data_IF_170020490200
#
_entry.id   IF_170020490200
#
_cell.length_a   1.000
_cell.length_b   1.000
_cell.length_c   1.000
_cell.angle_alpha   90.00
_cell.angle_beta   90.00
_cell.angle_gamma   90.00
#
_symmetry.space_group_name_H-M   'P 1'
#
loop_
_entity.id
_entity.type
_entity.pdbx_description
1 polymer ?
#
# COMPACT_ATOMS: atom_id res chain seq x y z
N UNK A 1 -12.02 9.66 13.54
CA UNK A 1 -13.20 9.78 12.68
C UNK A 1 -14.60 9.30 12.77
N UNK A 2 -15.52 9.97 13.35
CA UNK A 2 -16.28 9.08 13.96
C UNK A 2 -17.50 8.19 12.94
N UNK A 3 -17.59 6.65 12.91
CA UNK A 3 -18.56 6.12 11.91
C UNK A 3 -19.75 6.79 12.16
N UNK A 4 -20.25 7.87 11.81
CA UNK A 4 -21.44 8.32 11.81
C UNK A 4 -21.56 9.40 10.24
N UNK A 5 -20.79 9.42 9.42
CA UNK A 5 -20.98 10.24 8.48
C UNK A 5 -21.60 9.36 7.65
N UNK A 6 -22.69 9.38 6.70
CA UNK A 6 -22.62 8.50 5.49
C UNK A 6 -21.51 8.48 4.47
N UNK A 7 -21.51 7.24 4.13
CA UNK A 7 -20.06 7.04 2.84
C UNK A 7 -20.69 7.91 2.06
N UNK A 8 -19.56 8.97 1.41
CA UNK A 8 -19.65 9.16 -0.06
C UNK A 8 -19.38 8.59 -1.25
N UNK A 9 -19.94 8.31 -2.28
CA UNK A 9 -20.20 7.55 -3.09
C UNK A 9 -18.42 6.94 -3.63
N UNK A 10 -17.41 7.73 -2.99
CA UNK A 10 -16.59 7.49 -3.40
C UNK A 10 -15.40 6.54 -2.27
N UNK A 11 -16.03 6.22 -1.37
CA UNK A 11 -15.88 5.41 0.23
C UNK A 11 -16.32 4.00 0.00
N UNK A 12 -17.01 3.79 -0.46
CA UNK A 12 -17.19 1.95 -0.99
C UNK A 12 -16.58 1.18 -0.62
N UNK A 13 -15.40 1.03 -1.15
CA UNK A 13 -14.09 -0.26 -0.92
C UNK A 13 -13.54 0.08 0.40
N UNK A 14 -13.26 1.45 0.98
CA UNK A 14 -13.15 1.88 2.65
C UNK A 14 -14.33 0.84 3.36
N UNK A 15 -15.71 1.54 3.11
CA UNK A 15 -16.90 1.08 4.23
C UNK A 15 -16.86 -0.21 4.13
N UNK A 16 -16.56 -1.23 2.99
CA UNK A 16 -16.48 -2.91 2.62
C UNK A 16 -15.56 -3.18 3.43
N UNK A 17 -14.31 -2.87 3.12
CA UNK A 17 -12.71 -3.35 3.74
C UNK A 17 -12.30 -3.11 5.19
N UNK A 18 -13.57 -2.47 6.19
CA UNK A 18 -13.37 -1.64 7.37
C UNK A 18 -14.67 -2.24 8.11
N UNK A 19 -15.75 -3.23 7.23
CA UNK A 19 -16.92 -3.37 8.05
C UNK A 19 -16.53 -4.58 9.26
N UNK A 20 -16.58 -4.34 10.79
CA UNK A 20 -16.80 -5.48 11.55
C UNK A 20 -17.08 -6.71 11.70
N UNK A 21 -18.32 -6.44 10.76
CA UNK A 21 -19.05 -7.42 10.47
C UNK A 21 -18.62 -8.73 9.55
N UNK A 22 -17.64 -8.52 8.69
CA UNK A 22 -16.96 -9.06 7.92
C UNK A 22 -15.26 -9.24 7.69
N UNK A 23 -14.82 -8.24 8.47
CA UNK A 23 -13.43 -8.10 9.26
C UNK A 23 -13.26 -7.76 10.22
N UNK A 24 -12.94 -8.96 11.47
CA UNK A 24 -12.64 -8.56 13.04
C UNK A 24 -11.61 -7.69 13.03
N UNK A 25 -11.93 -6.70 13.79
CA UNK A 25 -10.78 -5.57 13.93
C UNK A 25 -9.67 -4.77 12.86
N UNK A 26 -10.33 -4.44 11.99
CA UNK A 26 -9.78 -4.30 10.47
C UNK A 26 -8.93 -3.18 10.55
N UNK A 27 -9.28 -2.64 11.72
CA UNK A 27 -7.61 -1.11 11.40
C UNK A 27 -6.22 -1.81 12.45
N UNK A 28 -6.30 -3.50 12.94
CA UNK A 28 -5.26 -4.23 13.25
C UNK A 28 -4.77 -5.00 11.98
N UNK A 29 -3.57 -4.21 11.75
CA UNK A 29 -2.41 -5.52 10.85
C UNK A 29 -2.12 -6.90 11.01
N UNK A 30 -2.97 -7.77 10.50
CA UNK A 30 -3.09 -9.53 10.50
C UNK A 30 -3.23 -9.85 9.47
N UNK A 31 -2.62 -9.84 8.70
CA UNK A 31 -2.15 -10.79 7.27
C UNK A 31 -2.60 -12.33 7.41
N UNK A 32 -2.54 -13.10 8.70
CA UNK A 32 -2.94 -14.14 8.62
C UNK A 32 -4.56 -14.41 8.84
N UNK A 33 -5.55 -13.09 8.43
CA UNK A 33 -6.77 -13.43 8.41
C UNK A 33 -7.61 -13.81 6.68
N UNK A 34 -6.09 -14.06 6.40
CA UNK A 34 -6.35 -14.42 4.43
C UNK A 34 -5.69 -15.72 4.72
N UNK A 35 -5.43 -16.29 5.13
CA UNK A 35 -4.81 -17.60 5.34
C UNK A 35 -5.95 -18.87 5.89
N UNK A 36 -5.66 -19.88 4.98
CA UNK A 36 -6.46 -20.72 5.28
C UNK A 36 -5.99 -22.19 6.71
N UNK A 37 -6.41 -22.32 7.69
CA UNK A 37 -5.88 -22.69 8.66
C UNK A 37 -6.91 -24.06 9.42
N UNK A 38 -6.69 -24.98 9.87
CA UNK A 38 -7.85 -26.45 10.79
C UNK A 38 -8.45 -25.23 11.34
N UNK A 39 -7.92 -23.96 11.97
CA UNK A 39 -9.04 -23.23 13.07
C UNK A 39 -9.47 -21.97 12.58
N UNK A 40 -9.26 -21.52 11.28
CA UNK A 40 -9.80 -20.64 10.90
C UNK A 40 -9.93 -20.77 9.33
N UNK A 41 -11.04 -20.20 8.45
CA UNK A 41 -11.52 -19.95 7.47
C UNK A 41 -11.01 -18.92 7.32
N UNK A 42 -10.16 -18.57 6.30
CA UNK A 42 -9.99 -17.10 5.42
C UNK A 42 -11.23 -15.94 5.09
N UNK A 43 -11.30 -15.21 5.69
CA UNK A 43 -11.45 -13.64 5.76
C UNK A 43 -11.81 -13.41 4.02
N UNK A 44 -12.97 -12.55 3.55
CA UNK A 44 -12.92 -12.50 1.67
C UNK A 44 -11.63 -11.61 1.57
N UNK A 45 -10.96 -12.29 0.25
CA UNK A 45 -10.48 -11.07 -0.24
C UNK A 45 -10.77 -9.90 -0.37
N UNK A 46 -10.17 -8.81 -0.29
CA UNK A 46 -10.27 -7.51 -0.93
C UNK A 46 -10.35 -7.29 -2.25
N UNK A 47 -9.65 -7.80 -2.83
CA UNK A 47 -9.80 -7.80 -4.35
C UNK A 47 -10.71 -7.75 -5.01
N UNK A 48 -11.87 -8.49 -3.92
CA UNK A 48 -13.05 -8.80 -4.77
C UNK A 48 -13.88 -7.54 -4.78
N UNK A 49 -13.66 -6.43 -3.97
CA UNK A 49 -14.47 -5.22 -3.79
C UNK A 49 -13.67 -4.09 -4.48
N UNK A 50 -12.38 -3.88 -4.55
CA UNK A 50 -11.70 -2.89 -4.48
C UNK A 50 -11.73 -2.45 -5.72
N UNK A 51 -12.04 -3.07 -6.70
CA UNK A 51 -11.30 -3.30 -8.09
C UNK A 51 -13.17 -2.94 -9.05
N UNK A 52 -14.20 -2.84 -8.04
CA UNK A 52 -15.47 -2.58 -8.63
C UNK A 52 -15.69 -4.26 -8.77
N UNK A 53 -17.04 -3.70 -10.44
CA UNK A 53 -17.95 -4.82 -10.42
C UNK A 53 -18.41 -4.97 -11.78
N UNK A 54 -18.60 -6.09 -12.61
CA UNK A 54 -19.23 -6.14 -13.49
C UNK A 54 -18.49 -5.64 -15.11
N UNK A 55 -19.47 -4.59 -16.13
CA UNK A 55 -18.52 -3.76 -16.76
C UNK A 55 -17.81 -2.30 -16.99
N UNK A 56 -17.93 -2.61 -15.55
CA UNK A 56 -17.10 -1.38 -15.19
C UNK A 56 -15.73 -1.60 -13.86
N UNK A 57 -15.66 -3.15 -13.80
CA UNK A 57 -14.50 -3.45 -13.47
C UNK A 57 -13.01 -2.74 -13.94
N UNK A 58 -12.00 -2.62 -13.04
CA UNK A 58 -11.10 -2.01 -13.40
C UNK A 58 -10.36 -3.00 -14.22
N UNK A 59 -10.05 -2.51 -15.64
CA UNK A 59 -9.16 -3.16 -16.75
C UNK A 59 -7.25 -3.43 -16.19
N UNK A 60 -6.69 -2.35 -15.03
CA UNK A 60 -5.89 -2.37 -14.54
C UNK A 60 -5.79 -3.54 -13.47
N UNK A 61 -6.65 -3.74 -12.68
CA UNK A 61 -6.64 -4.70 -11.64
C UNK A 61 -5.36 -6.12 -11.96
N UNK A 62 -4.95 -6.58 -12.87
CA UNK A 62 -3.79 -7.59 -12.85
C UNK A 62 -2.36 -6.73 -12.84
N UNK A 63 -2.08 -5.67 -13.90
CA UNK A 63 -1.32 -5.20 -13.42
C UNK A 63 -1.38 -4.20 -12.02
N UNK A 64 -1.71 -3.70 -11.41
CA UNK A 64 -2.14 -3.15 -10.09
C UNK A 64 -1.28 -4.35 -9.01
N UNK A 65 -2.26 -5.52 -9.05
CA UNK A 65 -2.12 -6.58 -8.48
C UNK A 65 -0.59 -7.29 -8.45
N UNK A 66 -0.38 -7.31 -9.44
CA UNK A 66 1.69 -7.87 -10.09
C UNK A 66 2.59 -6.99 -9.73
N UNK A 67 2.24 -5.57 -9.77
CA UNK A 67 3.08 -4.32 -9.62
C UNK A 67 3.05 -3.93 -7.96
N UNK A 68 1.99 -4.06 -7.34
CA UNK A 68 2.12 -4.47 -5.54
C UNK A 68 3.17 -5.81 -5.20
N UNK A 69 2.69 -6.83 -5.78
CA UNK A 69 3.37 -7.68 -4.99
C UNK A 69 4.78 -7.97 -5.40
N UNK A 70 5.37 -7.16 -6.64
CA UNK A 70 6.44 -7.11 -6.98
C UNK A 70 7.46 -6.20 -6.31
N UNK A 71 6.76 -5.13 -5.72
CA UNK A 71 7.35 -4.29 -5.42
C UNK A 71 7.85 -4.27 -3.75
N UNK A 72 6.27 -4.99 -2.94
CA UNK A 72 6.54 -5.50 -1.63
C UNK A 72 7.80 -6.58 -1.26
N UNK A 73 7.48 -7.81 -2.44
CA UNK A 73 8.43 -8.95 -2.18
C UNK A 73 9.77 -7.86 -2.76
N UNK A 74 10.32 -7.39 -3.37
CA UNK A 74 11.57 -6.70 -3.72
C UNK A 74 12.43 -6.12 -2.62
N UNK A 75 11.31 -5.07 -2.20
CA UNK A 75 11.50 -4.37 -0.98
C UNK A 75 11.79 -5.01 0.10
N UNK A 76 10.91 -6.11 0.56
CA UNK A 76 11.52 -6.91 1.88
C UNK A 76 12.38 -7.72 1.53
N UNK A 77 12.82 -8.36 0.30
CA UNK A 77 13.96 -9.11 -0.08
C UNK A 77 14.84 -7.94 0.28
N UNK A 78 15.49 -6.90 0.13
CA UNK A 78 16.57 -6.00 0.04
C UNK A 78 16.73 -5.17 1.42
N UNK A 79 15.48 -4.86 2.08
CA UNK A 79 15.90 -3.69 3.34
C UNK A 79 14.88 -4.12 4.56
N UNK A 80 15.68 -3.64 5.59
CA UNK A 80 15.17 -3.43 7.00
C UNK A 80 14.31 -2.82 7.09
N UNK A 81 12.60 -2.77 7.00
CA UNK A 81 11.94 -1.83 7.35
C UNK A 81 11.73 -1.72 8.88
N UNK A 82 12.19 -0.61 9.64
CA UNK A 82 11.92 -1.07 11.08
C UNK A 82 11.47 1.02 11.52
N UNK A 83 10.86 1.04 12.50
CA UNK A 83 10.14 2.39 12.96
C UNK A 83 11.32 2.83 13.37
N UNK A 84 11.48 4.32 13.51
CA UNK A 84 12.55 5.33 13.52
C UNK A 84 12.65 5.21 15.21
N UNK A 85 14.13 5.21 15.20
CA UNK A 85 14.46 5.38 17.11
C UNK A 85 15.07 6.47 17.75
N UNK A 86 14.95 7.25 17.86
CA UNK A 86 15.33 9.16 18.54
C UNK A 86 15.35 8.55 20.09
N UNK A 87 16.23 9.05 20.18
CA UNK A 87 16.79 9.41 21.68
C UNK A 87 17.03 8.03 22.93
N UNK A 88 16.93 6.45 22.29
CA UNK A 88 16.90 5.39 22.54
C UNK A 88 15.43 5.37 22.97
N UNK A 89 14.47 5.55 22.24
CA UNK A 89 12.72 5.41 22.08
C UNK A 89 12.19 5.27 20.89
N UNK A 90 11.85 4.06 20.91
CA UNK A 90 11.35 4.13 19.00
C UNK A 90 10.03 5.00 19.47
N UNK A 91 10.16 5.68 18.01
CA UNK A 91 9.10 6.24 17.55
C UNK A 91 8.10 5.51 16.88
N UNK A 92 6.55 5.58 17.17
CA UNK A 92 5.39 5.39 16.66
C UNK A 92 5.05 5.94 15.66
N UNK A 93 4.71 5.85 14.31
CA UNK A 93 4.24 6.77 13.25
C UNK A 93 2.69 6.98 13.87
N UNK A 94 2.46 8.06 13.65
CA UNK A 94 0.66 8.32 13.45
C UNK A 94 -0.11 7.89 12.10
N UNK A 95 -1.09 7.26 12.51
CA UNK A 95 -1.83 6.72 11.24
C UNK A 95 -3.14 7.97 11.26
N UNK A 96 -2.63 8.82 10.60
CA UNK A 96 -2.95 9.82 9.88
C UNK A 96 -3.21 9.75 8.27
N UNK A 97 -4.27 10.38 7.56
CA UNK A 97 -4.37 10.44 6.20
C UNK A 97 -5.20 12.43 6.06
N UNK A 98 -4.60 12.26 4.61
CA UNK A 98 -4.78 13.34 4.12
C UNK A 98 -6.20 13.77 3.36
N UNK A 99 -7.14 14.29 3.63
CA UNK A 99 -8.64 14.17 3.46
C UNK A 99 -8.74 14.48 2.03
N UNK A 100 -9.45 13.97 0.85
CA UNK A 100 -8.82 14.03 -0.43
C UNK A 100 -9.69 12.66 -1.59
N UNK A 101 -10.09 12.99 -2.78
CA UNK A 101 -10.59 12.11 -3.62
C UNK A 101 -9.80 11.35 -3.54
N UNK A 102 -8.25 11.24 -3.44
CA UNK A 102 -7.09 10.28 -3.11
C UNK A 102 -6.24 10.31 -1.98
N UNK A 103 -6.57 9.70 -0.97
CA UNK A 103 -6.22 9.64 0.41
C UNK A 103 -5.18 9.43 0.77
N UNK A 104 -3.92 9.85 0.63
CA UNK A 104 -2.23 9.32 1.33
C UNK A 104 -2.47 9.81 3.09
N UNK A 105 -1.02 8.73 3.25
CA UNK A 105 -1.28 8.87 4.94
C UNK A 105 -0.18 10.51 4.90
N UNK A 106 -0.34 10.79 5.73
CA UNK A 106 0.63 12.01 6.42
C UNK A 106 2.01 11.43 6.28
N UNK A 107 3.07 12.30 5.76
CA UNK A 107 4.54 12.08 6.13
C UNK A 107 4.68 11.88 7.35
N UNK A 108 5.58 10.43 7.18
CA UNK A 108 5.84 9.87 8.73
C UNK A 108 7.40 9.52 8.53
N UNK A 109 8.04 9.63 9.73
CA UNK A 109 9.72 9.05 9.51
C UNK A 109 9.54 7.58 9.79
N UNK A 110 10.64 6.68 9.59
CA UNK A 110 10.67 5.37 9.34
C UNK A 110 12.36 5.24 9.00
N UNK A 111 13.41 3.99 9.51
CA UNK A 111 14.26 3.69 9.26
C UNK A 111 13.83 2.65 8.19
N UNK A 112 14.63 2.96 6.67
CA UNK A 112 14.85 2.05 5.70
C UNK A 112 16.35 1.69 5.46
N UNK A 113 17.14 0.67 5.57
CA UNK A 113 18.20 0.39 5.61
C UNK A 113 18.39 -0.99 4.58
N UNK A 114 19.21 -1.31 3.76
CA UNK A 114 19.51 -2.46 2.87
C UNK A 114 20.28 -3.33 4.58
N UNK A 115 19.41 -4.67 4.02
CA UNK A 115 19.96 -6.04 4.50
C UNK A 115 20.83 -6.31 4.96
N UNK A 116 22.78 -5.70 3.92
CA UNK A 116 23.27 -6.41 4.26
C UNK A 116 24.89 -5.19 3.07
N UNK A 117 25.50 -5.45 3.24
CA UNK A 117 26.38 -4.60 2.04
C UNK A 117 26.21 -5.46 0.69
N UNK A 118 25.61 -6.59 0.40
CA UNK A 118 25.99 -7.48 -0.95
C UNK A 118 24.46 -6.61 -1.36
N UNK A 119 23.29 -6.32 -0.33
CA UNK A 119 22.44 -5.51 -0.97
C UNK A 119 22.17 -4.31 -1.15
N UNK A 120 23.81 -3.57 -0.83
CA UNK A 120 23.45 -2.25 -1.02
C UNK A 120 23.89 -2.49 -2.50
N UNK A 121 25.30 -3.18 -2.65
CA UNK A 121 25.69 -3.30 -3.77
C UNK A 121 24.67 -3.53 -5.23
N UNK A 122 23.68 -4.48 -4.81
CA UNK A 122 22.71 -4.91 -5.89
C UNK A 122 21.46 -3.99 -6.16
N UNK A 123 21.53 -2.59 -5.15
CA UNK A 123 21.03 -1.59 -5.40
C UNK A 123 21.07 -0.77 -6.42
N UNK A 124 23.06 -0.36 -6.29
CA UNK A 124 23.34 0.32 -6.81
C UNK A 124 23.96 -0.06 -7.99
N UNK A 125 23.79 -1.39 -7.90
CA UNK A 125 24.01 -1.66 -9.09
C UNK A 125 22.99 -1.97 -9.99
N UNK A 126 21.84 -1.84 -9.79
CA UNK A 126 20.31 -2.03 -10.39
C UNK A 126 20.01 -0.54 -10.62
N UNK A 127 20.08 0.45 -9.89
CA UNK A 127 20.50 1.86 -10.60
C UNK A 127 21.17 2.13 -11.64
N UNK A 128 22.35 1.71 -11.69
CA UNK A 128 23.18 1.87 -12.54
C UNK A 128 22.53 1.52 -14.12
N UNK A 129 22.15 0.16 -13.89
CA UNK A 129 21.39 -0.20 -15.42
C UNK A 129 20.35 -0.33 -15.85
N UNK A 130 19.43 0.61 -15.38
CA UNK A 130 17.90 1.16 -14.81
C UNK A 130 18.18 2.44 -13.98
N UNK A 131 19.05 3.67 -14.78
CA UNK A 131 18.47 4.96 -14.28
C UNK A 131 17.11 5.28 -14.42
N UNK A 132 16.89 6.74 -13.34
CA UNK A 132 15.73 6.94 -13.82
C UNK A 132 15.56 7.93 -14.96
N UNK A 133 14.53 7.48 -15.60
CA UNK A 133 14.12 8.49 -16.76
C UNK A 133 13.21 9.41 -16.17
N UNK A 134 13.50 10.54 -16.64
CA UNK A 134 12.44 12.00 -16.76
C UNK A 134 11.21 11.29 -17.65
N UNK A 135 9.71 11.48 -16.40
CA UNK A 135 8.70 11.23 -17.13
C UNK A 135 8.29 12.14 -18.41
N UNK A 136 7.75 12.25 -19.50
CA UNK A 136 7.41 12.81 -20.56
C UNK A 136 6.17 13.50 -19.93
N UNK A 137 5.62 13.79 -18.78
CA UNK A 137 4.40 14.50 -17.96
C UNK A 137 5.25 16.36 -18.68
N UNK A 138 5.92 16.54 -19.01
CA UNK A 138 6.10 17.55 -19.43
C UNK A 138 5.66 18.25 -21.25
N UNK A 139 5.92 17.21 -21.59
CA UNK A 139 5.14 17.00 -23.06
C UNK A 139 4.19 16.88 -23.30
N UNK A 140 3.16 16.61 -22.16
CA UNK A 140 2.02 16.78 -22.28
C UNK A 140 1.04 17.97 -21.65
N UNK A 141 2.34 18.72 -21.09
CA UNK A 141 1.43 19.86 -20.70
C UNK A 141 1.82 21.20 -22.15
N UNK A 142 1.90 20.58 -23.31
CA UNK A 142 2.18 21.73 -24.35
C UNK A 142 1.50 20.69 -25.40
N UNK A 143 0.30 19.72 -25.04
CA UNK A 143 -0.88 19.47 -25.82
C UNK A 143 -1.95 20.47 -25.98
N UNK A 144 -2.65 20.97 -26.65
CA UNK A 144 -3.52 21.74 -26.37
C UNK A 144 -4.63 20.64 -27.21
N UNK A 145 -5.51 20.73 -26.60
CA UNK A 145 -6.76 20.12 -26.05
C UNK A 145 -7.96 20.87 -26.84
#
# INVERSE_FOLDING_TARGET
>A
MKCSDPPSRWQEPRWITHDPAVYPEPMTFRPERFLETPAHNPEPDPRDFIFGYGRRICPGRYVADNALFITIAQSLAVFNIEKLVENGKMVEPEVKFEPGMISHPIPYRTSIKPRSKVHEELIKAAEQKYPWEESDAKELGNIKW
#
